data_IF_735013590445
#
_entry.id   IF_735013590445
#
_cell.length_a   1.000
_cell.length_b   1.000
_cell.length_c   1.000
_cell.angle_alpha   90.00
_cell.angle_beta   90.00
_cell.angle_gamma   90.00
#
_symmetry.space_group_name_H-M   'P 1'
#
loop_
_entity.id
_entity.type
_entity.pdbx_description
1 polymer ?
#
# COMPACT_ATOMS: atom_id res chain seq x y z
N UNK A 1 3.08 5.56 -5.90
CA UNK A 1 1.52 5.00 -5.37
C UNK A 1 0.99 6.23 -4.62
N UNK A 2 -0.25 6.53 -4.63
CA UNK A 2 -0.60 7.36 -3.22
C UNK A 2 -1.62 6.42 -2.27
N UNK A 3 -0.56 6.31 -0.77
CA UNK A 3 -1.21 5.15 -0.09
C UNK A 3 -2.59 5.82 0.76
N UNK A 4 -2.49 7.08 0.85
CA UNK A 4 -3.81 7.94 1.00
C UNK A 4 -5.25 7.58 0.56
N UNK A 5 -4.52 7.22 -0.64
CA UNK A 5 -6.01 7.17 -2.08
C UNK A 5 -6.76 5.65 -1.93
N UNK A 6 -5.13 4.77 -1.69
CA UNK A 6 -6.03 3.40 -1.97
C UNK A 6 -6.53 2.91 -0.56
N UNK A 7 -6.13 4.09 0.99
CA UNK A 7 -6.91 3.85 2.41
C UNK A 7 -8.62 4.13 1.93
N UNK A 8 -8.32 5.45 1.46
CA UNK A 8 -9.91 5.72 1.13
C UNK A 8 -10.70 5.22 0.24
N UNK A 9 -10.12 4.63 -0.97
CA UNK A 9 -10.31 3.63 -1.80
C UNK A 9 -10.95 2.10 -0.43
N UNK A 10 -10.67 1.39 0.32
CA UNK A 10 -10.57 0.57 1.50
C UNK A 10 -12.00 0.60 1.87
N UNK A 11 -11.87 2.65 2.61
CA UNK A 11 -13.67 2.65 3.04
C UNK A 11 -14.42 2.82 2.21
N UNK A 12 -14.40 3.49 0.97
CA UNK A 12 -15.41 3.45 0.13
C UNK A 12 -16.25 1.60 -0.29
N UNK A 13 -15.36 1.24 -0.50
CA UNK A 13 -16.09 -0.53 -0.40
C UNK A 13 -16.20 -0.98 0.66
N UNK A 14 -16.15 -0.50 1.99
CA UNK A 14 -17.24 -0.47 3.06
C UNK A 14 -15.87 -1.54 4.28
N UNK A 15 -14.84 -1.33 3.96
CA UNK A 15 -13.86 -2.09 4.37
C UNK A 15 -13.33 -1.66 5.56
N UNK A 16 -13.83 -0.16 5.92
CA UNK A 16 -13.21 0.91 6.96
C UNK A 16 -14.39 1.44 7.44
N UNK A 17 -13.92 2.57 8.52
CA UNK A 17 -15.26 3.08 9.00
C UNK A 17 -14.95 4.51 8.85
N UNK A 18 -16.36 5.67 8.57
CA UNK A 18 -16.36 6.60 8.25
C UNK A 18 -16.52 7.38 9.68
N UNK A 19 -17.26 6.49 10.35
CA UNK A 19 -17.57 7.06 11.91
C UNK A 19 -17.92 6.06 12.93
N UNK A 20 -17.68 6.37 14.03
CA UNK A 20 -17.62 5.24 14.99
C UNK A 20 -18.76 4.24 15.39
N UNK A 21 -18.62 3.28 15.40
CA UNK A 21 -19.75 2.09 15.75
C UNK A 21 -20.09 1.58 14.15
N UNK A 22 -19.61 1.76 13.24
CA UNK A 22 -19.75 1.36 11.66
C UNK A 22 -19.49 0.21 11.60
N UNK A 23 -20.29 -0.36 11.27
CA UNK A 23 -19.54 -2.27 10.59
C UNK A 23 -18.63 -2.26 9.60
N UNK A 24 -17.84 -3.36 9.53
CA UNK A 24 -16.92 -3.24 8.36
C UNK A 24 -17.43 -3.94 7.79
N UNK A 25 -16.83 -4.60 6.69
CA UNK A 25 -17.48 -5.68 5.85
C UNK A 25 -15.85 -6.14 5.33
N UNK A 26 -15.15 -7.33 6.30
CA UNK A 26 -14.20 -7.84 5.99
C UNK A 26 -13.68 -8.81 4.47
N UNK A 27 -14.63 -8.80 3.80
CA UNK A 27 -14.57 -9.55 2.14
C UNK A 27 -13.94 -8.79 1.32
N UNK A 28 -13.80 -7.06 1.96
CA UNK A 28 -13.75 -6.72 1.12
C UNK A 28 -11.96 -5.77 1.08
N UNK A 29 -11.79 -5.20 -0.33
CA UNK A 29 -10.30 -4.29 -0.29
C UNK A 29 -9.79 -4.54 -1.32
N UNK A 30 -7.82 -4.58 -1.32
CA UNK A 30 -7.09 -4.35 -2.43
C UNK A 30 -6.16 -5.54 -1.74
N UNK A 31 -5.38 -6.34 -2.62
CA UNK A 31 -4.06 -6.67 -3.29
C UNK A 31 -3.02 -6.52 -4.08
N UNK A 32 -2.92 -5.69 -3.41
CA UNK A 32 -1.96 -5.36 -4.47
C UNK A 32 -0.40 -5.60 -4.75
N UNK A 33 0.18 -6.34 -5.58
CA UNK A 33 1.19 -7.29 -5.77
C UNK A 33 2.17 -6.18 -6.34
N UNK A 34 1.65 -4.79 -7.30
CA UNK A 34 3.02 -4.40 -7.97
C UNK A 34 3.46 -2.93 -6.74
N UNK A 35 5.14 -3.37 -6.46
CA UNK A 35 5.80 -2.62 -5.77
C UNK A 35 6.25 -1.03 -6.52
N UNK A 36 6.21 0.23 -5.88
CA UNK A 36 7.11 0.83 -6.45
C UNK A 36 7.95 0.89 -6.96
N UNK A 37 8.22 1.09 -8.35
CA UNK A 37 9.61 0.54 -9.17
C UNK A 37 9.87 -0.20 -9.67
N UNK A 38 8.64 -1.35 -9.75
CA UNK A 38 8.44 -2.20 -10.71
C UNK A 38 8.28 -2.52 -11.88
N UNK A 39 8.93 -2.65 -12.91
CA UNK A 39 8.32 -2.53 -14.24
C UNK A 39 7.45 -3.73 -14.51
N UNK A 40 5.91 -3.07 -14.83
CA UNK A 40 4.84 -3.99 -15.32
C UNK A 40 4.75 -3.80 -16.58
N UNK A 41 4.06 -5.27 -17.63
CA UNK A 41 3.64 -4.97 -18.96
C UNK A 41 2.32 -4.68 -18.94
N UNK A 42 1.65 -4.77 -20.09
CA UNK A 42 1.08 -4.39 -20.84
C UNK A 42 -0.11 -5.46 -20.74
N UNK A 43 -2.05 -5.31 -20.05
CA UNK A 43 -2.53 -6.62 -19.30
C UNK A 43 -1.58 -7.08 -18.11
N UNK A 44 -0.47 -7.11 -17.67
CA UNK A 44 -0.32 -7.56 -16.24
C UNK A 44 -1.22 -6.87 -15.22
N UNK A 45 -1.71 -8.10 -14.32
CA UNK A 45 -2.27 -7.53 -13.22
C UNK A 45 -1.69 -7.04 -12.10
N UNK A 46 -1.66 -5.33 -11.73
CA UNK A 46 -0.84 -5.00 -10.85
C UNK A 46 -1.35 -5.46 -8.88
N UNK A 47 -2.54 -5.03 -9.75
CA UNK A 47 -3.79 -5.52 -8.36
C UNK A 47 -5.01 -6.31 -8.48
N UNK A 48 -5.55 -6.80 -7.42
CA UNK A 48 -6.99 -7.98 -7.05
C UNK A 48 -7.62 -6.70 -6.36
N UNK A 49 -8.93 -6.18 -6.60
CA UNK A 49 -9.89 -5.69 -5.84
C UNK A 49 -11.26 -7.10 -5.41
N UNK A 50 -11.36 -6.81 -3.97
CA UNK A 50 -12.25 -7.79 -3.83
C UNK A 50 -13.56 -6.72 -2.79
N UNK A 51 -14.48 -6.83 -3.69
CA UNK A 51 -15.63 -6.18 -3.45
C UNK A 51 -17.03 -7.12 -3.11
N UNK A 52 -18.00 -6.49 -2.57
CA UNK A 52 -19.17 -7.14 -2.43
C UNK A 52 -20.38 -7.13 -3.33
N UNK A 53 -20.02 -6.06 -4.41
CA UNK A 53 -21.42 -6.17 -5.54
C UNK A 53 -20.09 -5.42 -7.12
N UNK A 54 -20.59 -5.47 -8.11
CA UNK A 54 -20.26 -4.22 -9.17
C UNK A 54 -19.86 -3.21 -8.91
N UNK A 55 -20.45 -2.57 -8.02
CA UNK A 55 -20.52 -0.97 -7.64
C UNK A 55 -19.47 -1.00 -7.06
N UNK A 56 -18.72 -2.08 -6.11
CA UNK A 56 -17.79 -1.89 -5.24
C UNK A 56 -16.84 -2.24 -6.34
N UNK A 57 -16.79 -2.68 -7.28
CA UNK A 57 -15.90 -3.26 -8.25
C UNK A 57 -15.20 -1.68 -9.28
N UNK A 58 -16.59 -0.68 -9.60
CA UNK A 58 -16.37 0.62 -10.51
C UNK A 58 -15.39 1.41 -9.35
N UNK A 59 -16.14 1.16 -7.68
CA UNK A 59 -15.25 2.49 -7.11
C UNK A 59 -13.68 1.97 -6.79
N UNK A 60 -13.81 0.79 -6.69
CA UNK A 60 -12.34 0.15 -6.61
C UNK A 60 -11.49 0.15 -7.58
N UNK A 61 -11.94 0.04 -8.74
CA UNK A 61 -11.42 0.49 -10.04
C UNK A 61 -10.54 1.81 -10.33
N UNK A 62 -12.11 2.66 -10.31
CA UNK A 62 -11.60 4.40 -10.06
C UNK A 62 -10.29 4.21 -8.72
N UNK A 63 -10.49 4.58 -7.58
CA UNK A 63 -9.31 4.43 -6.15
C UNK A 63 -8.25 3.88 -6.79
N UNK A 64 -8.04 2.89 -7.29
CA UNK A 64 -6.81 2.43 -7.84
C UNK A 64 -5.82 3.45 -8.98
N UNK A 65 -7.48 3.62 -9.85
CA UNK A 65 -6.27 3.93 -10.87
C UNK A 65 -6.36 5.85 -10.82
N UNK A 66 -6.58 6.23 -9.95
CA UNK A 66 -6.22 7.78 -8.88
C UNK A 66 -5.02 7.43 -8.24
N UNK A 67 -4.78 6.47 -7.31
CA UNK A 67 -3.83 6.00 -6.77
C UNK A 67 -2.52 5.73 -7.08
N UNK A 68 -2.49 4.80 -8.29
CA UNK A 68 -1.13 4.24 -9.39
C UNK A 68 -0.85 4.61 -10.20
N UNK A 69 0.50 5.42 -10.70
CA UNK A 69 0.94 6.10 -11.47
C UNK A 69 1.69 4.98 -12.00
N UNK A 70 1.83 4.81 -13.72
CA UNK A 70 2.53 3.98 -14.53
C UNK A 70 3.45 5.21 -15.49
N UNK A 71 4.60 5.28 -15.78
CA UNK A 71 5.42 6.12 -15.84
C UNK A 71 6.32 5.40 -16.40
N UNK A 72 7.50 5.78 -17.60
CA UNK A 72 8.41 5.08 -18.09
C UNK A 72 9.73 5.25 -17.21
N UNK A 73 9.99 6.34 -16.15
CA UNK A 73 10.44 6.34 -15.37
C UNK A 73 10.08 6.34 -14.05
N UNK A 74 10.71 5.46 -13.11
CA UNK A 74 10.00 5.47 -11.64
C UNK A 74 10.90 6.01 -10.78
N UNK A 75 10.57 6.60 -9.99
CA UNK A 75 11.43 7.17 -8.53
C UNK A 75 12.01 6.05 -7.59
N UNK A 76 12.93 5.50 -7.43
CA UNK A 76 13.57 4.04 -6.27
C UNK A 76 12.60 4.86 -4.95
N UNK A 77 11.96 3.68 -4.70
CA UNK A 77 11.47 3.80 -2.95
C UNK A 77 12.50 4.39 -2.17
N UNK A 78 12.35 5.59 -1.10
CA UNK A 78 13.57 5.02 0.04
C UNK A 78 13.26 4.51 0.94
N UNK A 79 14.29 3.97 1.61
CA UNK A 79 14.56 2.94 2.84
C UNK A 79 13.79 2.82 3.39
N UNK A 80 12.58 1.85 3.92
CA UNK A 80 11.76 1.50 4.47
C UNK A 80 11.57 1.87 5.69
N UNK A 81 12.93 2.05 6.56
CA UNK A 81 13.11 2.56 7.21
C UNK A 81 14.49 3.61 7.45
N UNK A 82 13.96 5.30 7.70
CA UNK A 82 14.79 5.79 7.15
C UNK A 82 15.66 6.08 8.80
N UNK A 83 15.48 6.25 9.48
CA UNK A 83 15.76 6.52 10.85
C UNK A 83 15.53 6.31 12.42
N UNK A 84 16.64 5.34 13.15
CA UNK A 84 16.73 5.04 14.12
C UNK A 84 16.20 6.79 14.86
N UNK A 85 15.24 6.41 16.20
CA UNK A 85 15.33 7.17 17.09
C UNK A 85 16.18 6.94 18.20
N UNK A 86 17.11 7.40 19.34
CA UNK A 86 17.84 7.35 20.42
C UNK A 86 17.57 8.11 21.51
N UNK A 87 18.07 8.40 22.92
CA UNK A 87 18.09 9.27 23.50
C UNK A 87 19.18 10.81 23.22
N UNK A 88 19.80 10.24 22.01
CA UNK A 88 21.04 11.43 21.86
C UNK A 88 20.11 12.09 20.54
N UNK A 89 19.38 11.87 19.39
CA UNK A 89 18.61 12.14 18.98
C UNK A 89 18.29 11.08 17.64
N UNK A 90 17.83 11.59 16.46
CA UNK A 90 17.40 10.64 15.29
C UNK A 90 18.96 10.97 14.07
N UNK A 91 19.21 9.26 13.96
CA UNK A 91 20.29 9.12 12.94
C UNK A 91 20.03 8.12 11.82
N UNK A 92 20.06 8.53 10.75
CA UNK A 92 19.93 7.65 9.36
C UNK A 92 20.30 5.91 9.93
N UNK A 93 19.12 4.89 9.69
CA UNK A 93 19.37 4.13 10.28
C UNK A 93 20.14 3.11 9.11
N UNK A 94 21.41 2.18 9.29
CA UNK A 94 22.01 1.66 8.86
C UNK A 94 21.47 0.07 8.85
N UNK A 95 22.63 -0.86 7.85
CA UNK A 95 21.52 -1.92 7.66
C UNK A 95 22.29 -2.91 8.81
N UNK A 96 23.41 -2.48 9.74
CA UNK A 96 24.01 -3.25 10.80
C UNK A 96 23.27 -2.96 11.89
N UNK A 97 22.41 -1.50 12.04
CA UNK A 97 21.20 -1.70 13.17
C UNK A 97 20.18 -2.21 13.23
N UNK A 98 19.65 -3.39 12.21
CA UNK A 98 19.18 -4.11 12.39
C UNK A 98 19.52 -5.45 13.55
N UNK A 99 19.02 -5.61 14.57
CA UNK A 99 18.91 -6.13 15.31
C UNK A 99 19.07 -7.96 15.03
N UNK A 100 19.77 -8.86 15.65
CA UNK A 100 20.16 -10.13 14.56
C UNK A 100 18.76 -10.87 14.38
N UNK A 101 17.35 -10.63 15.30
CA UNK A 101 16.29 -11.09 15.65
C UNK A 101 15.61 -10.43 14.61
N UNK A 102 15.82 -9.48 13.85
CA UNK A 102 14.16 -8.72 13.40
C UNK A 102 14.96 -9.16 11.81
N UNK A 103 15.64 -10.05 11.54
CA UNK A 103 15.72 -10.63 9.82
C UNK A 103 14.87 -10.66 9.45
N UNK A 104 13.60 -9.79 8.83
CA UNK A 104 12.91 -10.91 8.31
C UNK A 104 13.23 -10.93 7.18
N UNK A 105 13.61 -12.25 6.40
CA UNK A 105 13.75 -12.03 4.68
C UNK A 105 12.53 -11.96 4.14
N UNK A 106 12.63 -11.07 3.17
CA UNK A 106 11.55 -10.82 2.42
C UNK A 106 11.30 -12.32 1.05
N UNK A 107 10.32 -12.82 0.95
CA UNK A 107 10.59 -13.45 -0.13
C UNK A 107 9.92 -12.62 -1.17
#
# INVERSE_FOLDING_TARGET
VDPRRVGFGVIELGGGRSRPGEAIDHSVGFVIAARPGDLVRAKEPIATIMAADDAGIEAGKRALGEAIVIDDEAEYPLPLISHRVTAEGSVPYEASDTPAELVVESR
#
